data_IF_182068261868
#
_entry.id   IF_182068261868
#
_cell.length_a   1.000
_cell.length_b   1.000
_cell.length_c   1.000
_cell.angle_alpha   90.00
_cell.angle_beta   90.00
_cell.angle_gamma   90.00
#
_symmetry.space_group_name_H-M   'P 1'
#
loop_
_entity.id
_entity.type
_entity.pdbx_description
1 polymer ?
#
# COMPACT_ATOMS: atom_id res chain seq x y z
N UNK A 1 -12.80 15.24 -3.71
CA UNK A 1 -11.93 14.01 -3.13
C UNK A 1 -11.11 14.15 -2.00
N UNK A 2 -10.76 13.19 -1.15
CA UNK A 2 -10.09 13.80 0.23
C UNK A 2 -9.12 12.58 0.04
N UNK A 3 -7.36 13.04 0.18
CA UNK A 3 -6.32 11.90 0.05
C UNK A 3 -5.95 12.13 1.73
N UNK A 4 -5.73 11.21 2.10
CA UNK A 4 -4.67 10.87 3.26
C UNK A 4 -3.35 10.34 3.17
N UNK A 5 -2.04 10.83 3.38
CA UNK A 5 -0.80 10.16 3.31
C UNK A 5 -0.11 10.32 4.51
N UNK A 6 0.91 9.44 4.40
CA UNK A 6 2.09 9.63 5.40
C UNK A 6 3.39 9.17 4.86
N UNK A 7 3.02 9.73 2.86
CA UNK A 7 4.14 9.69 2.24
C UNK A 7 4.56 11.56 1.92
N UNK A 8 6.07 12.04 2.43
CA UNK A 8 6.10 12.79 1.89
C UNK A 8 6.22 13.71 0.48
N UNK A 9 6.75 12.62 0.16
CA UNK A 9 6.33 12.86 -1.65
C UNK A 9 5.08 13.08 -2.37
N UNK A 10 4.35 12.11 -2.00
CA UNK A 10 3.33 11.69 -2.03
C UNK A 10 2.25 13.12 -2.00
N UNK A 11 2.82 13.68 -0.37
CA UNK A 11 2.02 14.88 0.04
C UNK A 11 2.08 15.93 -0.73
N UNK A 12 3.34 16.48 -1.64
CA UNK A 12 4.32 17.01 -2.32
C UNK A 12 3.28 16.91 -3.74
N UNK A 13 3.32 15.97 -4.32
CA UNK A 13 2.79 15.75 -5.83
C UNK A 13 1.61 15.92 -5.79
N UNK A 14 0.57 15.54 -4.26
CA UNK A 14 -0.87 15.90 -4.43
C UNK A 14 -1.58 16.97 -4.17
N UNK A 15 -0.27 17.77 -3.82
CA UNK A 15 -0.80 19.34 -3.33
C UNK A 15 0.12 20.19 -4.42
N UNK A 16 0.93 19.81 -5.58
CA UNK A 16 1.05 20.51 -6.94
C UNK A 16 -0.48 20.38 -7.91
N UNK A 17 -1.13 19.28 -7.57
CA UNK A 17 -2.05 18.51 -8.45
C UNK A 17 -3.12 19.01 -7.46
N UNK A 18 -3.60 19.34 -6.49
CA UNK A 18 -4.54 20.17 -5.48
C UNK A 18 -5.61 20.76 -6.65
N UNK A 19 -6.88 20.58 -6.53
CA UNK A 19 -8.09 21.76 -7.04
C UNK A 19 -9.01 21.37 -5.83
N UNK A 20 -10.18 22.76 -5.83
CA UNK A 20 -11.10 22.94 -4.78
C UNK A 20 -11.44 22.27 -4.62
N UNK A 21 -11.37 21.48 -5.53
CA UNK A 21 -12.45 20.20 -4.41
C UNK A 21 -11.61 18.87 -4.17
N UNK A 22 -10.44 19.07 -4.32
CA UNK A 22 -9.51 17.91 -3.25
C UNK A 22 -9.01 18.24 -1.69
N UNK A 23 -8.70 17.66 -1.00
CA UNK A 23 -8.07 18.05 0.10
C UNK A 23 -7.52 17.15 0.41
N UNK A 24 -6.03 17.43 0.56
CA UNK A 24 -4.84 16.90 1.15
C UNK A 24 -4.85 16.41 2.76
N UNK A 25 -4.64 15.72 3.57
CA UNK A 25 -4.48 15.37 4.82
C UNK A 25 -2.90 14.72 4.81
N UNK A 26 -1.69 14.97 5.30
CA UNK A 26 -0.94 14.48 5.82
C UNK A 26 -0.75 13.85 7.28
N UNK A 27 -0.40 12.57 7.77
CA UNK A 27 -0.17 12.34 8.76
C UNK A 27 0.91 12.80 9.64
N UNK A 28 0.57 13.00 10.58
CA UNK A 28 1.71 13.26 11.72
C UNK A 28 2.47 12.03 12.08
N UNK A 29 3.52 12.34 12.85
CA UNK A 29 4.69 11.46 13.18
C UNK A 29 6.38 11.75 13.37
N UNK A 30 6.87 11.01 13.66
CA UNK A 30 8.13 10.75 13.29
C UNK A 30 9.07 10.48 12.20
N UNK A 31 9.83 11.45 11.88
CA UNK A 31 10.24 10.93 10.38
C UNK A 31 11.99 10.88 10.59
N UNK A 32 11.89 9.12 10.24
CA UNK A 32 13.60 8.72 10.01
C UNK A 32 14.33 9.50 9.13
N UNK A 33 15.81 9.42 9.41
CA UNK A 33 16.83 10.13 8.65
C UNK A 33 16.55 8.39 7.47
N UNK A 34 16.75 9.56 6.12
CA UNK A 34 16.87 8.87 4.85
C UNK A 34 15.02 8.51 4.90
N UNK A 35 14.15 8.13 5.40
CA UNK A 35 13.16 7.86 5.45
C UNK A 35 12.15 8.94 4.74
N UNK A 36 11.44 8.09 3.49
CA UNK A 36 10.10 8.97 2.50
C UNK A 36 8.95 9.12 3.33
N UNK A 37 8.77 8.55 4.55
CA UNK A 37 7.19 8.52 5.50
C UNK A 37 7.62 8.55 6.42
N UNK A 38 6.41 9.34 7.36
CA UNK A 38 6.17 9.70 8.48
C UNK A 38 5.59 8.00 9.33
N UNK A 39 6.34 7.65 10.18
CA UNK A 39 5.96 6.72 11.18
C UNK A 39 4.93 7.41 12.39
N UNK A 40 3.89 6.95 12.96
CA UNK A 40 3.75 7.46 14.12
C UNK A 40 3.72 6.16 15.40
N UNK A 41 3.47 6.33 16.31
CA UNK A 41 4.21 5.57 17.96
C UNK A 41 2.65 5.97 18.40
N UNK A 42 1.74 7.01 18.29
CA UNK A 42 0.85 7.04 19.60
C UNK A 42 -0.27 7.06 18.49
N UNK A 43 -1.18 5.30 19.59
CA UNK A 43 -2.01 4.40 19.63
C UNK A 43 -3.54 5.30 19.88
N UNK A 44 -3.50 6.84 20.30
CA UNK A 44 -4.94 7.78 20.38
C UNK A 44 -4.35 8.96 19.39
N UNK A 45 -5.92 8.54 18.73
CA UNK A 45 -6.48 9.18 18.10
C UNK A 45 -5.50 9.79 16.56
N UNK A 46 -4.97 9.01 15.92
CA UNK A 46 -4.55 9.10 14.84
C UNK A 46 -6.02 9.74 13.84
N UNK A 47 -5.32 10.82 12.83
CA UNK A 47 -5.87 10.72 11.44
C UNK A 47 -6.75 9.26 10.89
N UNK A 48 -5.86 8.12 10.46
CA UNK A 48 -6.41 7.06 9.96
C UNK A 48 -7.53 6.56 10.69
N UNK A 49 -7.87 6.58 12.14
CA UNK A 49 -9.19 6.08 12.95
C UNK A 49 -10.36 6.86 12.43
N UNK A 50 -10.03 7.94 12.56
CA UNK A 50 -11.17 9.16 12.15
C UNK A 50 -11.83 9.03 10.51
N UNK A 51 -10.88 8.36 9.93
CA UNK A 51 -11.82 8.62 8.52
C UNK A 51 -12.26 6.96 7.72
N UNK A 52 -12.86 6.97 7.01
CA UNK A 52 -13.16 5.85 6.60
C UNK A 52 -12.70 5.67 4.98
N UNK A 53 -11.93 4.80 4.31
CA UNK A 53 -11.28 5.02 3.05
C UNK A 53 -12.23 4.23 2.05
N UNK A 54 -12.36 4.89 0.81
CA UNK A 54 -13.23 3.89 0.01
C UNK A 54 -11.88 3.37 -0.74
N UNK A 55 -10.77 3.97 -0.48
CA UNK A 55 -9.61 3.14 -1.45
C UNK A 55 -8.59 3.53 -0.53
N UNK A 56 -7.67 2.57 -0.61
CA UNK A 56 -6.33 2.04 0.27
C UNK A 56 -5.17 1.34 -0.67
N UNK A 57 -4.32 2.44 -0.89
CA UNK A 57 -2.91 1.51 -1.80
C UNK A 57 -1.73 1.75 -0.71
N UNK A 58 -1.30 0.61 -0.75
CA UNK A 58 -0.06 0.30 -0.04
C UNK A 58 0.97 -0.50 -0.65
N UNK A 59 2.40 -0.55 -0.56
CA UNK A 59 3.39 -1.59 -1.10
C UNK A 59 3.62 -2.04 0.61
N UNK A 60 4.44 -3.32 0.51
CA UNK A 60 5.43 -3.74 1.37
C UNK A 60 6.63 -3.78 1.31
N UNK A 61 7.28 -4.33 2.17
CA UNK A 61 8.98 -4.35 1.99
C UNK A 61 8.90 -5.90 1.32
N UNK A 62 8.15 -6.79 1.71
CA UNK A 62 7.75 -8.00 0.91
C UNK A 62 6.60 -8.88 1.20
N UNK A 63 6.54 -9.55 0.35
CA UNK A 63 5.60 -11.21 0.31
C UNK A 63 5.99 -12.30 0.37
N UNK A 64 5.16 -13.40 0.85
CA UNK A 64 5.10 -14.52 0.86
C UNK A 64 3.82 -15.35 0.29
N UNK A 65 3.71 -16.52 0.28
CA UNK A 65 2.06 -17.23 0.17
C UNK A 65 1.35 -17.07 1.77
N UNK A 66 2.01 -16.78 2.86
CA UNK A 66 1.59 -16.91 4.23
C UNK A 66 0.75 -15.08 4.14
N UNK A 67 1.68 -14.19 3.28
CA UNK A 67 1.16 -12.94 4.25
C UNK A 67 2.06 -11.76 3.65
N UNK A 68 2.03 -10.36 4.31
CA UNK A 68 2.65 -8.83 3.50
C UNK A 68 3.00 -8.94 4.88
N UNK A 69 4.54 -8.66 4.94
CA UNK A 69 5.63 -7.83 5.73
C UNK A 69 6.42 -6.53 5.48
N UNK A 70 6.25 -6.07 6.68
CA UNK A 70 7.42 -5.14 6.69
C UNK A 70 8.41 -5.35 7.49
N UNK A 71 9.35 -4.25 7.94
CA UNK A 71 10.36 -4.24 8.47
C UNK A 71 10.63 -3.19 9.35
N UNK A 72 9.74 -2.11 9.74
CA UNK A 72 9.31 -1.34 10.45
C UNK A 72 7.78 -1.71 11.51
N UNK A 73 7.93 -1.44 12.56
CA UNK A 73 6.34 -1.96 13.49
C UNK A 73 5.67 -0.99 13.35
N UNK A 74 6.23 0.87 13.43
CA UNK A 74 5.59 1.57 13.01
C UNK A 74 4.88 1.73 11.68
N UNK A 75 5.04 1.47 10.48
CA UNK A 75 4.56 1.42 9.12
C UNK A 75 3.50 0.27 9.22
N UNK A 76 3.73 -0.87 9.45
CA UNK A 76 2.92 -2.21 9.93
C UNK A 76 1.87 -1.21 10.63
N UNK A 77 1.98 -1.04 11.52
CA UNK A 77 0.79 -0.54 12.51
C UNK A 77 -0.10 0.47 11.42
N UNK A 78 0.15 1.46 10.68
CA UNK A 78 -0.41 2.60 10.11
C UNK A 78 -1.25 1.89 8.87
N UNK A 79 -0.21 0.55 8.23
CA UNK A 79 -1.52 -0.16 7.06
C UNK A 79 -2.02 -0.98 7.94
N UNK A 80 -1.88 -1.49 9.06
CA UNK A 80 -2.98 -2.75 9.32
C UNK A 80 -4.23 -1.65 9.53
N UNK A 81 -4.09 -0.66 10.08
CA UNK A 81 -5.04 0.63 10.49
C UNK A 81 -5.68 0.94 8.91
N UNK A 82 -5.05 1.50 8.45
CA UNK A 82 -5.55 1.82 6.64
C UNK A 82 -6.45 0.91 6.48
N UNK A 83 -6.15 -0.59 6.25
CA UNK A 83 -6.53 -1.86 5.90
C UNK A 83 -7.88 -1.23 6.18
N UNK A 84 -7.94 -1.80 7.86
CA UNK A 84 -9.10 -2.34 8.38
C UNK A 84 -10.15 -1.30 8.29
N UNK A 85 -9.66 -0.08 7.80
CA UNK A 85 -10.67 0.85 7.59
C UNK A 85 -11.17 1.37 5.90
N UNK A 86 -10.57 0.80 5.12
CA UNK A 86 -10.44 0.55 3.96
C UNK A 86 -11.43 -0.42 3.42
N UNK A 87 -12.70 -0.03 2.18
CA UNK A 87 -13.97 -0.86 1.51
C UNK A 87 -13.03 -1.68 0.84
N UNK A 88 -11.86 -1.28 0.07
CA UNK A 88 -10.92 -2.17 -0.86
C UNK A 88 -9.25 -1.30 -0.54
N UNK A 89 -8.59 -2.76 -0.16
CA UNK A 89 -7.62 -1.94 0.00
C UNK A 89 -6.68 -2.86 -1.03
N UNK A 90 -5.81 -2.08 -1.93
CA UNK A 90 -4.85 -2.17 -2.98
C UNK A 90 -3.44 -2.33 -2.69
N UNK A 91 -3.16 -3.49 -2.77
CA UNK A 91 -1.44 -3.88 -2.97
C UNK A 91 -0.44 -3.47 -3.87
N UNK A 92 0.46 -2.68 -4.07
CA UNK A 92 1.08 -2.42 -4.81
C UNK A 92 2.59 -3.25 -4.50
N UNK A 93 2.95 -4.18 -5.66
CA UNK A 93 4.60 -4.86 -4.97
C UNK A 93 5.00 -4.87 -6.60
N UNK A 94 6.25 -4.95 -6.52
CA UNK A 94 7.19 -5.39 -7.77
C UNK A 94 8.09 -6.61 -7.52
N UNK A 95 8.42 -7.58 -8.81
CA UNK A 95 9.06 -8.47 -8.83
C UNK A 95 10.09 -8.96 -7.18
N UNK A 96 10.64 -7.71 -7.06
CA UNK A 96 11.63 -7.98 -5.92
C UNK A 96 11.09 -8.17 -4.56
N UNK A 97 9.92 -8.22 -4.48
CA UNK A 97 9.27 -8.32 -3.31
C UNK A 97 9.03 -9.75 -3.36
N UNK A 98 8.32 -10.13 -3.87
CA UNK A 98 8.08 -12.06 -3.89
C UNK A 98 9.13 -12.62 -2.95
N UNK A 99 8.77 -14.06 -2.19
CA UNK A 99 9.34 -14.67 -1.45
C UNK A 99 10.21 -13.80 -0.48
N UNK A 100 9.79 -13.08 0.11
CA UNK A 100 10.79 -11.78 1.15
C UNK A 100 9.74 -11.54 2.09
N UNK A 101 9.68 -12.43 3.10
CA UNK A 101 9.37 -12.20 4.39
C UNK A 101 9.72 -11.83 5.06
N UNK A 102 9.11 -10.88 5.97
CA UNK A 102 10.15 -9.91 6.72
C UNK A 102 9.62 -9.84 8.40
N UNK A 103 9.72 -8.98 9.27
CA UNK A 103 9.86 -9.48 10.87
C UNK A 103 8.19 -9.06 11.19
N UNK A 104 7.47 -7.99 10.60
CA UNK A 104 6.29 -7.79 11.06
C UNK A 104 5.27 -8.07 9.76
N UNK A 105 4.57 -9.37 10.02
CA UNK A 105 3.38 -9.48 9.26
C UNK A 105 2.26 -8.38 9.59
N UNK A 106 1.72 -7.85 8.47
CA UNK A 106 0.81 -7.00 8.49
C UNK A 106 -0.61 -7.64 7.89
N UNK A 107 -0.92 -8.48 7.28
CA UNK A 107 -1.99 -9.04 7.18
C UNK A 107 -1.64 -10.11 6.14
N UNK A 108 -2.67 -11.33 6.23
CA UNK A 108 -2.63 -12.34 5.36
C UNK A 108 -2.47 -11.62 3.73
N UNK A 109 -1.70 -12.59 3.08
CA UNK A 109 -1.64 -12.37 1.69
C UNK A 109 -3.78 -12.02 1.01
N UNK A 110 -4.31 -13.01 1.17
CA UNK A 110 -5.76 -12.89 1.09
C UNK A 110 -6.54 -11.79 1.81
N UNK A 111 -6.03 -11.09 2.48
CA UNK A 111 -6.78 -9.93 3.30
C UNK A 111 -6.53 -8.89 2.17
N UNK A 112 -5.40 -8.79 0.89
CA UNK A 112 -5.56 -7.56 -0.02
C UNK A 112 -6.78 -7.87 -1.14
N UNK A 113 -7.70 -6.54 -1.01
CA UNK A 113 -8.71 -7.09 -1.88
C UNK A 113 -8.42 -7.02 -3.53
N UNK A 114 -6.95 -6.07 -3.66
CA UNK A 114 -6.51 -6.35 -5.01
C UNK A 114 -5.03 -6.59 -4.91
N UNK A 115 -4.43 -6.63 -5.90
CA UNK A 115 -3.00 -6.93 -6.21
C UNK A 115 -2.45 -6.27 -7.28
N UNK A 116 -1.43 -5.29 -7.14
CA UNK A 116 -0.88 -5.03 -8.92
C UNK A 116 0.34 -4.92 -8.79
N UNK A 117 0.96 -6.05 -9.96
CA UNK A 117 2.69 -6.30 -9.96
C UNK A 117 2.65 -5.92 -11.41
N UNK A 118 4.30 -5.72 -11.65
CA UNK A 118 5.05 -6.05 -12.85
C UNK A 118 5.48 -7.04 -13.36
N UNK A 119 5.21 -8.40 -12.27
CA UNK A 119 5.65 -9.45 -12.92
C UNK A 119 4.46 -10.43 -12.76
N UNK A 120 4.66 -11.42 -13.65
CA UNK A 120 3.15 -12.93 -13.44
C UNK A 120 3.63 -13.50 -12.52
N UNK A 121 3.31 -14.14 -11.64
CA UNK A 121 2.86 -14.89 -10.02
C UNK A 121 3.60 -16.34 -11.10
N UNK A 122 3.77 -16.86 -10.53
CA UNK A 122 4.39 -18.39 -10.15
C UNK A 122 2.71 -19.20 -9.82
N UNK A 123 2.97 -20.71 -10.49
CA UNK A 123 1.58 -21.03 -9.99
C UNK A 123 1.19 -21.35 -8.67
N UNK A 124 1.87 -21.36 -7.70
CA UNK A 124 1.39 -21.15 -6.20
C UNK A 124 0.83 -20.33 -5.46
N UNK A 125 1.62 -18.70 -6.21
CA UNK A 125 0.99 -17.69 -6.18
C UNK A 125 -0.37 -16.96 -6.63
N UNK A 126 -0.48 -17.57 -7.95
CA UNK A 126 -1.66 -18.08 -9.00
C UNK A 126 -2.84 -18.58 -8.12
N UNK A 127 -2.66 -19.83 -7.76
CA UNK A 127 -3.76 -20.75 -6.59
C UNK A 127 -4.11 -19.65 -5.98
N UNK A 128 -2.85 -19.01 -4.68
CA UNK A 128 -3.60 -18.32 -4.26
C UNK A 128 -4.32 -17.19 -3.95
N UNK A 129 -4.27 -16.69 -5.25
CA UNK A 129 -4.49 -15.59 -5.61
C UNK A 129 -6.13 -16.21 -6.40
N UNK A 130 -6.24 -17.14 -6.85
CA UNK A 130 -7.82 -17.79 -7.02
C UNK A 130 -8.75 -18.16 -5.79
N UNK A 131 -8.05 -18.38 -5.06
CA UNK A 131 -8.49 -19.40 -3.68
C UNK A 131 -9.39 -17.92 -2.51
N UNK A 132 -8.56 -16.99 -2.81
CA UNK A 132 -8.63 -15.91 -1.83
C UNK A 132 -8.78 -13.90 -2.19
N UNK A 133 -8.24 -13.75 -3.40
CA UNK A 133 -7.72 -12.42 -3.79
C UNK A 133 -8.90 -12.07 -5.34
N UNK A 134 -9.66 -11.10 -4.81
CA UNK A 134 -10.96 -10.39 -5.83
C UNK A 134 -10.43 -10.06 -7.18
N UNK A 135 -9.39 -9.24 -7.11
CA UNK A 135 -8.49 -8.88 -7.99
C UNK A 135 -7.33 -8.66 -8.47
N UNK A 136 -6.81 -9.48 -9.61
CA UNK A 136 -5.09 -9.40 -9.85
C UNK A 136 -5.00 -8.95 -10.82
N UNK A 137 -3.92 -7.78 -10.70
CA UNK A 137 -3.91 -7.28 -11.93
C UNK A 137 -2.22 -7.11 -12.66
N UNK A 138 -1.90 -7.28 -13.16
CA UNK A 138 -0.54 -7.67 -14.08
C UNK A 138 -0.15 -6.63 -14.80
N UNK A 139 0.82 -5.62 -14.87
CA UNK A 139 0.94 -4.25 -15.55
C UNK A 139 2.40 -5.37 -16.65
N UNK A 140 2.00 -5.56 -17.74
CA UNK A 140 3.41 -5.82 -18.68
C UNK A 140 4.06 -4.42 -18.67
N UNK A 141 5.12 -4.45 -18.76
CA UNK A 141 6.01 -3.38 -18.65
C UNK A 141 6.39 -3.09 -19.65
N UNK A 142 6.60 -4.15 -20.47
CA UNK A 142 6.69 -3.48 -22.37
C UNK A 142 5.59 -3.38 -23.05
N UNK A 143 4.44 -2.86 -22.38
CA UNK A 143 2.95 -2.04 -23.03
C UNK A 143 3.22 -0.41 -23.09
N UNK A 144 3.99 0.17 -21.87
CA UNK A 144 4.88 1.51 -21.68
C UNK A 144 5.76 1.95 -22.77
N UNK A 145 5.69 1.70 -23.76
CA UNK A 145 6.87 2.04 -24.90
C UNK A 145 5.95 2.40 -26.31
N UNK A 146 4.61 2.68 -26.17
CA UNK A 146 3.74 3.29 -27.43
C UNK A 146 3.78 4.86 -27.16
N UNK A 147 4.16 5.79 -27.64
CA UNK A 147 4.01 7.11 -27.32
C UNK A 147 2.18 7.40 -27.89
N UNK A 148 1.46 7.95 -27.08
CA UNK A 148 0.03 8.27 -27.99
C UNK A 148 0.93 8.93 -29.23
N UNK A 149 0.53 8.93 -30.50
CA UNK A 149 0.57 9.63 -31.38
C UNK A 149 -0.18 10.50 -31.47
#
# INVERSE_FOLDING_TARGET
MVCVTNGLRNAFILNEYQSLRTRVYMLGGELKPGAASITSFTDTNSLTEQFVYDFSFFSCRGIDLDGVYEASLGQAKIKQQIMRRSKHSILLVDEHKFDSPHFYKIADFADSHSVITNTLPTEDYQKRIDDGITNFIWLNPKLRSQPNE
#
